data_IF_094241087839
#
_entry.id   IF_094241087839
#
_cell.length_a   1.000
_cell.length_b   1.000
_cell.length_c   1.000
_cell.angle_alpha   90.00
_cell.angle_beta   90.00
_cell.angle_gamma   90.00
#
_symmetry.space_group_name_H-M   'P 1'
#
loop_
_entity.id
_entity.type
_entity.pdbx_description
1 polymer ?
#
# COMPACT_ATOMS: atom_id res chain seq x y z
N UNK A 1 2.28 17.43 -8.41
CA UNK A 1 3.36 18.75 -8.43
C UNK A 1 4.74 18.44 -7.52
N UNK A 2 4.06 18.12 -6.47
CA UNK A 2 4.67 17.99 -4.97
C UNK A 2 6.18 17.16 -5.04
N UNK A 3 6.41 15.91 -5.88
CA UNK A 3 7.34 14.90 -6.27
C UNK A 3 8.57 15.90 -7.31
N UNK A 4 8.21 16.45 -8.55
CA UNK A 4 8.74 17.65 -8.60
C UNK A 4 9.98 18.26 -8.09
N UNK A 5 9.33 19.65 -7.02
CA UNK A 5 10.00 19.82 -6.07
C UNK A 5 10.32 19.75 -5.64
N UNK A 6 10.08 18.64 -4.27
CA UNK A 6 10.53 17.68 -3.41
C UNK A 6 12.15 17.38 -4.35
N UNK A 7 11.91 16.69 -5.47
CA UNK A 7 13.76 16.36 -6.19
C UNK A 7 14.16 17.58 -6.43
N UNK A 8 13.73 18.99 -6.82
CA UNK A 8 14.57 19.92 -6.92
C UNK A 8 15.15 21.00 -5.94
N UNK A 9 14.80 20.10 -4.52
CA UNK A 9 14.72 20.88 -3.04
C UNK A 9 15.55 19.48 -2.71
N UNK A 10 16.24 18.73 -3.32
CA UNK A 10 16.59 17.64 -2.58
C UNK A 10 16.22 16.89 -1.56
N UNK A 11 15.18 16.70 -1.58
CA UNK A 11 14.26 15.86 -0.90
C UNK A 11 14.09 14.28 -1.40
N UNK A 12 13.08 13.48 -0.99
CA UNK A 12 12.75 12.24 -0.99
C UNK A 12 11.49 12.15 -1.56
N UNK A 13 11.26 11.12 -2.50
CA UNK A 13 9.72 10.32 -2.57
C UNK A 13 9.26 10.36 -1.98
N UNK A 14 7.87 10.69 -1.67
CA UNK A 14 7.23 10.46 -1.21
C UNK A 14 5.29 10.07 -1.69
N UNK A 15 5.32 8.92 -0.65
CA UNK A 15 3.73 8.54 -0.99
C UNK A 15 2.97 9.10 0.27
N UNK A 16 1.50 8.53 -0.25
CA UNK A 16 0.38 9.15 0.76
C UNK A 16 0.40 7.88 2.19
N UNK A 17 0.72 8.87 3.42
CA UNK A 17 1.07 7.69 4.11
C UNK A 17 -0.82 7.11 4.75
N UNK A 18 -0.98 6.04 4.60
CA UNK A 18 -1.80 5.02 5.12
C UNK A 18 -2.56 5.03 6.32
N UNK A 19 -1.38 5.69 6.92
CA UNK A 19 -1.49 5.13 8.60
C UNK A 19 -2.32 7.40 9.33
N UNK A 20 -1.50 7.94 8.25
CA UNK A 20 -2.12 8.87 8.70
C UNK A 20 -3.25 9.51 8.15
N UNK A 21 -3.71 9.04 7.12
CA UNK A 21 -5.43 8.66 6.43
C UNK A 21 -6.26 8.23 7.04
N UNK A 22 -6.06 7.24 7.67
CA UNK A 22 -7.34 6.36 8.81
C UNK A 22 -7.27 7.33 9.46
N UNK A 23 -6.27 7.94 10.59
CA UNK A 23 -6.05 8.50 11.46
C UNK A 23 -6.92 9.97 11.69
N UNK A 24 -6.72 10.54 10.56
CA UNK A 24 -7.06 11.91 9.84
C UNK A 24 -8.80 11.77 9.57
N UNK A 25 -8.99 10.77 9.28
CA UNK A 25 -10.53 9.86 8.94
C UNK A 25 -11.38 9.78 10.18
N UNK A 26 -10.50 9.18 11.05
CA UNK A 26 -11.73 8.97 12.04
C UNK A 26 -12.02 10.03 12.77
N UNK A 27 -10.66 11.09 12.93
CA UNK A 27 -10.50 12.42 13.63
C UNK A 27 -11.65 13.70 12.65
N UNK A 28 -12.29 12.54 11.49
CA UNK A 28 -13.17 14.00 11.04
C UNK A 28 -12.79 15.23 10.37
N UNK A 29 -11.61 15.12 10.24
CA UNK A 29 -10.24 15.89 9.96
C UNK A 29 -9.92 15.75 8.12
N UNK A 30 -11.16 16.11 7.48
CA UNK A 30 -11.38 15.63 5.91
C UNK A 30 -10.63 17.13 5.13
N UNK A 31 -10.43 18.26 5.68
CA UNK A 31 -9.71 19.48 5.08
C UNK A 31 -8.45 19.25 5.06
N UNK A 32 -7.86 20.38 4.02
CA UNK A 32 -6.29 20.46 4.15
C UNK A 32 -5.77 20.88 4.84
N UNK A 33 -6.24 21.73 6.18
CA UNK A 33 -6.31 22.36 7.28
C UNK A 33 -5.54 21.41 8.21
N UNK A 34 -5.12 20.11 7.85
CA UNK A 34 -4.64 19.07 8.81
C UNK A 34 -3.22 18.97 8.58
N UNK A 35 -3.07 19.10 7.12
CA UNK A 35 -1.93 18.86 6.03
C UNK A 35 -1.18 19.89 6.47
N UNK A 36 -1.54 21.46 6.73
CA UNK A 36 -0.62 22.26 6.76
C UNK A 36 -0.08 22.43 7.91
N UNK A 37 -1.16 22.00 9.05
CA UNK A 37 -0.48 22.30 10.49
C UNK A 37 0.47 20.85 10.98
N UNK A 38 0.59 20.14 9.90
CA UNK A 38 1.44 18.96 10.39
C UNK A 38 2.98 19.41 9.57
N UNK A 39 2.80 20.24 8.50
CA UNK A 39 4.19 21.07 7.72
C UNK A 39 4.11 22.20 8.48
N UNK A 40 3.65 22.65 9.43
CA UNK A 40 3.99 24.09 10.38
C UNK A 40 4.96 23.10 11.42
N UNK A 41 4.05 21.77 11.84
CA UNK A 41 4.73 21.86 13.24
C UNK A 41 5.96 20.91 13.02
N UNK A 42 6.77 20.27 11.28
CA UNK A 42 7.26 19.85 11.63
C UNK A 42 9.05 21.08 11.49
N UNK A 43 7.91 22.22 10.71
CA UNK A 43 9.02 23.16 10.76
C UNK A 43 9.48 23.92 11.69
N UNK A 44 8.54 24.05 12.70
CA UNK A 44 8.63 24.48 13.81
C UNK A 44 9.94 23.38 14.75
N UNK A 45 9.62 21.80 14.44
CA UNK A 45 10.20 21.16 14.86
C UNK A 45 11.64 21.18 14.74
N UNK A 46 12.10 21.65 13.34
CA UNK A 46 13.36 21.91 12.65
C UNK A 46 13.73 23.03 13.15
N UNK A 47 13.28 24.04 13.06
CA UNK A 47 13.73 25.36 13.96
C UNK A 47 14.44 24.71 15.63
N UNK A 48 13.47 24.12 16.30
CA UNK A 48 14.10 23.48 17.85
C UNK A 48 15.51 22.71 17.51
N UNK A 49 15.78 22.27 16.37
CA UNK A 49 17.24 21.44 16.23
C UNK A 49 16.82 20.15 16.69
N UNK A 50 15.48 19.73 16.93
CA UNK A 50 14.83 18.59 17.28
C UNK A 50 15.07 18.29 18.69
N UNK A 51 15.67 19.19 19.46
CA UNK A 51 15.95 18.96 20.83
C UNK A 51 14.65 17.99 21.25
N UNK A 52 13.68 18.32 21.52
CA UNK A 52 12.59 17.66 21.69
C UNK A 52 12.70 16.23 21.66
N UNK A 53 12.90 15.92 20.42
CA UNK A 53 12.78 14.13 19.32
C UNK A 53 14.01 13.99 20.22
N UNK A 54 15.32 14.21 20.82
CA UNK A 54 16.05 13.35 21.27
C UNK A 54 15.64 12.48 22.90
N UNK A 55 14.82 13.38 23.76
CA UNK A 55 14.23 12.51 24.86
C UNK A 55 12.88 11.26 24.60
N UNK A 56 12.92 10.99 23.93
CA UNK A 56 11.91 10.47 23.12
C UNK A 56 12.85 8.63 23.14
N UNK A 57 12.82 7.97 23.62
CA UNK A 57 13.10 6.41 23.65
C UNK A 57 13.42 5.87 22.12
N UNK A 58 14.43 5.37 21.88
CA UNK A 58 14.58 5.24 20.44
C UNK A 58 13.92 3.47 20.32
N UNK A 59 13.23 2.66 21.43
CA UNK A 59 12.70 1.19 21.32
C UNK A 59 11.50 2.50 20.92
N UNK A 60 10.53 3.31 21.08
CA UNK A 60 9.12 3.85 20.73
C UNK A 60 8.87 3.44 19.10
N UNK A 61 10.06 4.38 18.47
CA UNK A 61 9.74 4.44 17.20
C UNK A 61 9.95 2.74 16.50
N UNK A 62 10.71 1.81 16.77
CA UNK A 62 10.91 0.50 16.40
C UNK A 62 10.13 0.15 16.26
N UNK A 63 9.11 -0.36 17.88
CA UNK A 63 7.91 -0.73 17.97
C UNK A 63 7.13 -0.57 17.27
N UNK A 64 6.70 1.56 16.49
CA UNK A 64 5.72 2.14 15.67
C UNK A 64 6.05 1.30 14.29
N UNK A 65 7.30 0.90 13.80
CA UNK A 65 7.64 0.48 12.89
C UNK A 65 7.26 -1.06 12.73
N UNK A 66 7.51 -1.91 13.61
CA UNK A 66 6.99 -2.84 13.67
C UNK A 66 5.39 -2.98 13.69
N UNK A 67 4.76 -2.70 14.36
CA UNK A 67 3.58 -2.27 14.81
C UNK A 67 2.53 -1.93 12.90
N UNK A 68 3.17 -1.00 12.45
CA UNK A 68 3.03 -0.56 11.47
C UNK A 68 2.99 -1.84 9.83
N UNK A 69 4.56 -2.62 10.07
CA UNK A 69 4.65 -3.76 9.44
C UNK A 69 3.84 -4.89 9.47
N UNK A 70 3.48 -5.25 10.94
CA UNK A 70 2.16 -6.55 11.29
C UNK A 70 0.96 -6.11 10.70
N UNK A 71 0.69 -4.91 10.69
CA UNK A 71 -0.54 -4.12 10.76
C UNK A 71 -0.92 -4.42 8.57
N UNK A 72 -0.13 -3.90 7.88
CA UNK A 72 0.24 -4.24 6.21
C UNK A 72 0.07 -5.51 5.95
N UNK A 73 0.88 -6.62 7.13
CA UNK A 73 0.64 -8.10 6.64
C UNK A 73 -0.62 -9.01 7.16
N UNK A 74 -1.01 -8.01 7.72
CA UNK A 74 -2.38 -8.79 8.27
C UNK A 74 -3.67 -7.91 6.88
N UNK A 75 -3.32 -6.53 6.86
CA UNK A 75 -4.67 -6.39 5.80
C UNK A 75 -4.02 -7.00 4.43
N UNK A 76 -2.61 -7.58 3.64
CA UNK A 76 -2.34 -7.67 2.34
C UNK A 76 -2.56 -9.29 2.59
N UNK A 77 -2.18 -9.88 3.65
CA UNK A 77 -1.96 -11.46 3.77
C UNK A 77 -3.16 -12.02 4.24
N UNK A 78 -3.44 -11.57 5.13
CA UNK A 78 -4.76 -12.45 6.54
C UNK A 78 -6.18 -11.80 5.62
N UNK A 79 -6.36 -10.46 5.50
CA UNK A 79 -7.65 -9.92 5.22
C UNK A 79 -7.87 -9.93 3.90
N UNK A 80 -7.48 -10.19 2.73
CA UNK A 80 -7.14 -10.49 1.16
C UNK A 80 -7.53 -12.23 1.31
N UNK A 81 -7.12 -13.10 1.87
CA UNK A 81 -7.12 -14.40 2.18
C UNK A 81 -9.08 -14.67 2.28
N UNK A 82 -9.72 -14.01 3.04
CA UNK A 82 -10.90 -13.79 3.69
C UNK A 82 -11.90 -13.53 2.77
N UNK A 83 -11.14 -11.82 1.74
CA UNK A 83 -11.90 -11.47 0.85
C UNK A 83 -12.34 -11.89 -0.63
N UNK A 84 -11.14 -12.98 -1.13
CA UNK A 84 -10.74 -13.42 -2.23
C UNK A 84 -11.78 -15.18 -2.24
N UNK A 85 -12.97 -14.97 -3.15
CA UNK A 85 -13.56 -15.97 -3.35
C UNK A 85 -12.74 -17.01 -4.75
N UNK A 86 -11.69 -16.62 -5.13
CA UNK A 86 -11.07 -17.69 -5.90
C UNK A 86 -9.52 -17.44 -5.34
N UNK A 87 -9.16 -18.49 -4.67
CA UNK A 87 -7.79 -19.16 -4.19
C UNK A 87 -6.82 -18.86 -4.92
N UNK A 88 -6.76 -19.26 -5.96
CA UNK A 88 -5.57 -19.00 -7.21
C UNK A 88 -4.93 -17.29 -7.39
N UNK A 89 -6.37 -16.61 -7.28
CA UNK A 89 -5.91 -15.05 -7.70
C UNK A 89 -5.47 -14.77 -6.13
N UNK A 90 -5.62 -15.38 -4.92
CA UNK A 90 -5.04 -14.93 -3.51
C UNK A 90 -3.82 -14.92 -3.39
N UNK A 91 -2.99 -16.24 -4.41
CA UNK A 91 -1.39 -16.78 -4.35
C UNK A 91 -0.46 -15.74 -4.91
N UNK A 92 -0.81 -14.72 -5.61
CA UNK A 92 0.05 -13.52 -6.06
C UNK A 92 0.69 -12.92 -5.07
N UNK A 93 -0.48 -12.82 -4.06
CA UNK A 93 0.50 -11.63 -2.87
C UNK A 93 1.47 -12.50 -1.99
N UNK A 94 1.14 -13.56 -1.55
CA UNK A 94 2.36 -14.79 -0.58
C UNK A 94 3.50 -14.66 -1.83
N UNK A 95 3.17 -15.02 -3.04
CA UNK A 95 4.40 -15.04 -4.60
C UNK A 95 5.16 -13.74 -4.22
N UNK A 96 4.52 -13.01 -4.09
CA UNK A 96 5.54 -11.35 -3.76
C UNK A 96 6.12 -11.01 -3.10
N UNK A 97 5.73 -11.60 -1.83
CA UNK A 97 6.29 -11.44 -0.53
C UNK A 97 7.65 -12.19 -0.70
N UNK A 98 7.65 -13.58 -0.90
CA UNK A 98 8.79 -14.58 -1.06
C UNK A 98 10.12 -13.80 -2.37
N UNK A 99 9.51 -13.50 -3.51
CA UNK A 99 10.33 -12.91 -4.46
C UNK A 99 11.01 -11.66 -4.07
N UNK A 100 10.17 -11.11 -3.01
CA UNK A 100 10.59 -9.61 -2.78
C UNK A 100 12.20 -9.69 -1.47
N UNK A 101 12.30 -11.24 -0.82
CA UNK A 101 12.90 -11.79 -0.19
C UNK A 101 13.89 -11.79 -0.64
N UNK A 102 13.44 -12.32 -2.09
CA UNK A 102 14.81 -13.42 -2.38
C UNK A 102 15.83 -12.72 -3.44
N UNK A 103 14.83 -11.77 -4.50
CA UNK A 103 15.38 -11.34 -5.77
C UNK A 103 15.54 -9.74 -5.44
N UNK A 104 14.94 -9.32 -4.35
CA UNK A 104 14.49 -7.82 -4.43
C UNK A 104 13.07 -7.10 -4.64
N UNK A 105 12.87 -6.22 -4.05
CA UNK A 105 11.65 -5.53 -3.82
C UNK A 105 10.99 -4.96 -5.40
N UNK A 106 12.32 -4.18 -6.20
CA UNK A 106 11.76 -3.88 -7.67
C UNK A 106 11.68 -5.52 -8.70
N UNK A 107 12.53 -6.21 -8.45
CA UNK A 107 12.71 -7.46 -9.51
C UNK A 107 11.35 -8.01 -9.25
N UNK A 108 11.15 -8.23 -7.55
CA UNK A 108 9.45 -8.82 -7.55
C UNK A 108 8.29 -8.30 -7.89
N UNK A 109 7.87 -6.91 -7.63
CA UNK A 109 7.25 -6.08 -8.25
C UNK A 109 6.64 -6.47 -10.04
N UNK A 110 8.22 -6.49 -10.76
CA UNK A 110 7.96 -6.63 -11.87
C UNK A 110 7.50 -8.12 -12.43
N UNK A 111 7.63 -9.27 -11.62
CA UNK A 111 7.21 -10.54 -11.83
C UNK A 111 6.01 -10.49 -11.68
N UNK A 112 5.42 -9.80 -10.80
CA UNK A 112 3.82 -9.78 -9.73
C UNK A 112 2.67 -9.04 -10.75
N UNK A 113 2.84 -7.88 -11.28
CA UNK A 113 2.63 -7.56 -12.60
C UNK A 113 2.62 -8.35 -14.01
N UNK A 114 3.50 -8.94 -14.33
CA UNK A 114 3.34 -10.26 -15.47
C UNK A 114 2.79 -10.82 -15.19
N UNK A 115 2.28 -11.51 -13.65
CA UNK A 115 1.67 -12.67 -13.44
C UNK A 115 0.21 -12.21 -13.52
N UNK A 116 0.18 -11.00 -12.50
CA UNK A 116 -1.34 -10.67 -12.69
C UNK A 116 -1.79 -10.08 -14.20
N UNK A 117 -1.45 -9.99 -15.22
CA UNK A 117 -1.62 -10.00 -16.31
C UNK A 117 -1.74 -10.75 -17.10
N UNK A 118 -0.85 -12.11 -17.05
CA UNK A 118 -1.61 -13.68 -17.42
C UNK A 118 -2.64 -13.97 -16.53
N UNK A 119 -2.72 -13.93 -15.38
CA UNK A 119 -3.86 -14.44 -14.25
C UNK A 119 -5.58 -13.56 -15.07
N UNK A 120 -5.22 -11.97 -15.49
CA UNK A 120 -6.12 -11.56 -16.34
C UNK A 120 -6.30 -11.82 -17.36
N UNK A 121 -5.63 -12.28 -18.13
CA UNK A 121 -5.89 -12.96 -19.56
C UNK A 121 -6.70 -14.45 -19.96
N UNK A 122 -6.26 -14.96 -18.49
CA UNK A 122 -6.50 -16.10 -18.45
C UNK A 122 -8.29 -16.78 -17.99
N UNK A 123 -8.31 -15.27 -17.03
CA UNK A 123 -9.73 -14.98 -16.63
C UNK A 123 -10.33 -14.92 -17.73
N UNK A 124 -10.09 -14.25 -18.41
CA UNK A 124 -10.57 -13.38 -19.83
C UNK A 124 -11.32 -14.38 -21.00
N UNK A 125 -10.43 -15.70 -21.45
CA UNK A 125 -10.29 -16.72 -21.79
C UNK A 125 -11.46 -17.60 -21.46
N UNK A 126 -11.32 -17.96 -20.06
CA UNK A 126 -12.70 -18.54 -19.45
C UNK A 126 -13.92 -17.88 -18.96
N UNK A 127 -14.21 -16.77 -19.36
CA UNK A 127 -15.39 -16.17 -19.42
C UNK A 127 -16.14 -16.31 -20.80
N UNK A 128 -14.83 -16.29 -22.11
CA UNK A 128 -15.35 -16.23 -23.38
C UNK A 128 -15.72 -17.49 -23.68
N UNK A 129 -15.95 -18.56 -23.29
CA UNK A 129 -16.19 -19.80 -23.41
C UNK A 129 -17.25 -20.02 -22.94
N UNK A 130 -17.91 -19.29 -21.68
CA UNK A 130 -19.57 -19.80 -21.57
C UNK A 130 -20.87 -19.37 -22.28
N UNK A 131 -20.35 -18.22 -23.07
CA UNK A 131 -21.42 -17.82 -24.10
C UNK A 131 -22.44 -18.60 -24.81
N UNK A 132 -21.91 -20.24 -25.37
CA UNK A 132 -22.67 -20.82 -25.95
C UNK A 132 -23.82 -21.79 -25.20
N UNK A 133 -24.28 -21.33 -23.83
CA UNK A 133 -25.21 -22.06 -23.35
C UNK A 133 -26.49 -20.92 -22.76
N UNK A 134 -26.79 -19.93 -23.52
CA UNK A 134 -27.77 -18.96 -23.86
C UNK A 134 -28.43 -19.82 -25.18
N UNK A 135 -28.31 -20.32 -26.12
CA UNK A 135 -29.56 -20.98 -26.94
C UNK A 135 -30.62 -20.56 -26.55
N UNK A 136 -31.75 -19.73 -27.07
CA UNK A 136 -32.66 -19.17 -26.93
C UNK A 136 -33.85 -20.52 -27.35
N UNK A 137 -33.90 -21.57 -27.04
CA UNK A 137 -34.75 -22.96 -27.52
C UNK A 137 -34.96 -23.30 -25.95
N UNK A 138 -36.02 -22.30 -25.28
CA UNK A 138 -37.07 -22.93 -24.54
C UNK A 138 -38.09 -21.60 -25.37
N UNK A 139 -38.93 -22.50 -26.54
CA UNK A 139 -40.21 -22.26 -26.81
C UNK A 139 -40.92 -23.08 -25.93
#
# INVERSE_FOLDING_TARGET
YSQLVSGLVGGISVAPSVGASLTLFHLRAEGMEPQFGSLLLLLFLYLSQFSVVQYIPKPAFSSLMVLAGLDMLRAWLVDSYFKTKAKIEWMVAPTLVVLALGIGFLNAVFVGVALSTFLFVASFYRVGTVRFVGNGLNL
#
